data_IF_834432383038
#
_entry.id   IF_834432383038
#
_cell.length_a   1.000
_cell.length_b   1.000
_cell.length_c   1.000
_cell.angle_alpha   90.00
_cell.angle_beta   90.00
_cell.angle_gamma   90.00
#
_symmetry.space_group_name_H-M   'P 1'
#
loop_
_entity.id
_entity.type
_entity.pdbx_description
1 polymer ?
#
# COMPACT_ATOMS: atom_id res chain seq x y z
N UNK A 1 24.33 -5.76 27.59
CA UNK A 1 23.74 -6.55 26.19
C UNK A 1 22.99 -6.00 25.68
N UNK A 2 22.81 -5.75 24.39
CA UNK A 2 21.58 -5.35 23.55
C UNK A 2 20.26 -5.45 23.67
N UNK A 3 19.70 -4.71 23.95
CA UNK A 3 17.94 -5.13 23.57
C UNK A 3 17.29 -5.88 22.44
N UNK A 4 17.19 -7.44 22.43
CA UNK A 4 16.27 -7.79 20.90
C UNK A 4 15.47 -6.79 20.73
N UNK A 5 15.59 -6.91 18.96
CA UNK A 5 14.67 -6.08 18.24
C UNK A 5 13.09 -6.96 18.83
N UNK A 6 11.92 -5.68 18.88
CA UNK A 6 10.78 -6.21 19.46
C UNK A 6 10.19 -7.04 18.86
N UNK A 7 9.06 -8.75 18.67
CA UNK A 7 8.90 -8.62 17.40
C UNK A 7 6.95 -8.44 17.78
N UNK A 8 6.49 -7.64 17.14
CA UNK A 8 5.03 -7.41 17.17
C UNK A 8 3.93 -8.59 16.73
N UNK A 9 4.24 -9.74 17.51
CA UNK A 9 3.20 -10.62 17.19
C UNK A 9 2.64 -11.40 18.41
N UNK A 10 1.63 -12.04 18.53
CA UNK A 10 1.17 -12.94 19.82
C UNK A 10 2.28 -13.96 20.79
N UNK A 11 2.22 -13.51 21.58
CA UNK A 11 3.04 -14.13 23.00
C UNK A 11 2.70 -15.58 23.02
N UNK A 12 2.89 -16.55 22.88
CA UNK A 12 1.85 -18.07 22.91
C UNK A 12 2.54 -18.88 24.44
N UNK A 13 3.54 -18.47 24.76
CA UNK A 13 3.75 -18.66 26.27
C UNK A 13 3.12 -17.47 27.55
N UNK A 14 2.41 -18.45 28.09
CA UNK A 14 1.30 -17.63 28.85
C UNK A 14 2.08 -16.81 29.94
N UNK A 15 3.44 -17.90 30.88
CA UNK A 15 3.87 -17.28 31.82
C UNK A 15 5.13 -15.82 30.87
N UNK A 16 5.30 -16.66 29.71
CA UNK A 16 6.09 -15.06 29.31
C UNK A 16 5.50 -13.77 28.80
N UNK A 17 3.92 -14.40 28.55
CA UNK A 17 3.05 -13.04 27.93
C UNK A 17 2.85 -12.55 29.23
N UNK A 18 2.53 -12.87 30.37
CA UNK A 18 1.67 -12.10 31.96
C UNK A 18 3.01 -11.60 32.36
N UNK A 19 4.15 -12.06 32.46
CA UNK A 19 5.55 -11.55 32.92
C UNK A 19 5.96 -9.99 31.49
N UNK A 20 5.75 -10.53 30.15
CA UNK A 20 5.65 -9.32 29.32
C UNK A 20 4.72 -8.18 29.59
N UNK A 21 3.32 -8.60 29.60
CA UNK A 21 1.95 -7.54 30.07
C UNK A 21 2.62 -6.21 31.15
N UNK A 22 2.63 -7.08 32.61
CA UNK A 22 2.97 -6.60 33.44
C UNK A 22 4.12 -5.47 33.56
N UNK A 23 5.15 -6.35 32.74
CA UNK A 23 6.62 -4.89 32.59
C UNK A 23 5.92 -4.14 31.50
N UNK A 24 5.37 -3.92 30.44
CA UNK A 24 5.17 -2.93 29.22
C UNK A 24 4.09 -1.90 29.98
N UNK A 25 3.06 -2.81 31.12
CA UNK A 25 2.20 -1.99 31.18
C UNK A 25 2.60 -0.68 32.57
N UNK A 26 3.80 -1.35 33.30
CA UNK A 26 4.46 -0.80 34.23
C UNK A 26 5.02 0.59 33.01
N UNK A 27 5.50 0.68 32.26
CA UNK A 27 6.53 1.54 31.58
C UNK A 27 5.37 2.03 30.52
N UNK A 28 4.73 1.89 30.59
CA UNK A 28 3.59 3.22 29.83
C UNK A 28 2.17 3.79 30.94
N UNK A 29 2.63 3.21 31.89
CA UNK A 29 2.08 4.41 32.78
C UNK A 29 2.99 5.11 32.96
N UNK A 30 4.20 4.91 33.45
CA UNK A 30 5.53 6.02 34.14
C UNK A 30 6.06 6.75 32.20
N UNK A 31 5.42 6.35 31.63
CA UNK A 31 5.47 7.25 30.12
C UNK A 31 4.72 7.97 30.09
N UNK A 32 3.40 7.82 30.49
CA UNK A 32 2.19 8.60 30.67
C UNK A 32 2.21 9.80 31.74
N UNK A 33 3.16 9.29 32.74
CA UNK A 33 3.09 9.83 34.22
C UNK A 33 4.38 11.00 33.73
N UNK A 34 5.29 10.81 33.19
CA UNK A 34 6.19 11.87 32.32
C UNK A 34 5.81 12.70 31.24
N UNK A 35 5.04 12.43 30.55
CA UNK A 35 4.11 13.18 29.36
C UNK A 35 2.64 14.28 30.29
N UNK A 36 2.32 13.69 31.32
CA UNK A 36 1.45 14.43 31.57
C UNK A 36 2.21 15.72 32.32
N UNK A 37 3.24 15.33 33.04
CA UNK A 37 4.03 16.16 34.13
C UNK A 37 4.74 17.25 32.93
N UNK A 38 5.45 17.03 31.92
CA UNK A 38 5.93 17.55 30.92
C UNK A 38 4.93 18.64 30.16
N UNK A 39 3.64 17.86 29.84
CA UNK A 39 2.86 18.95 29.14
C UNK A 39 1.46 19.87 29.74
N UNK A 40 1.64 19.20 30.88
CA UNK A 40 0.37 19.60 31.99
C UNK A 40 -1.00 19.19 31.16
N UNK A 41 -1.23 17.84 30.55
CA UNK A 41 -2.45 17.47 30.18
C UNK A 41 -2.54 16.51 30.91
N UNK A 42 -4.00 16.57 30.87
CA UNK A 42 -4.46 15.43 31.93
C UNK A 42 -5.00 13.97 30.92
N UNK A 43 -4.60 12.45 31.52
CA UNK A 43 -4.15 11.64 30.79
C UNK A 43 -4.73 10.21 31.83
N UNK A 44 -5.54 9.22 30.97
CA UNK A 44 -5.60 8.14 32.12
C UNK A 44 -5.29 6.89 31.05
N UNK A 45 -5.07 5.93 31.68
CA UNK A 45 -4.83 4.27 30.73
C UNK A 45 -5.47 3.55 31.70
N UNK A 46 -6.19 2.51 30.51
CA UNK A 46 -7.28 1.37 31.02
C UNK A 46 -6.72 0.52 30.23
N UNK A 47 -6.11 -0.63 31.28
CA UNK A 47 -5.96 -2.11 30.79
C UNK A 47 -6.57 -3.54 31.15
N UNK A 48 -7.00 -3.88 30.25
CA UNK A 48 -7.62 -5.61 30.35
C UNK A 48 -6.67 -6.07 30.11
N UNK A 49 -6.44 -7.13 31.42
CA UNK A 49 -5.82 -8.45 30.78
C UNK A 49 -6.58 -10.22 30.88
N UNK A 50 -6.69 -10.29 29.37
CA UNK A 50 -7.35 -11.30 29.09
C UNK A 50 -7.29 -12.79 30.20
N UNK A 51 -5.36 -12.99 30.25
CA UNK A 51 -5.36 -13.91 30.84
C UNK A 51 -5.25 -14.10 33.04
N UNK A 52 -5.86 -12.80 33.25
CA UNK A 52 -6.10 -12.80 34.59
C UNK A 52 -7.13 -12.12 34.92
N UNK A 53 -8.11 -11.60 33.82
CA UNK A 53 -9.73 -11.09 33.99
C UNK A 53 -9.73 -9.80 34.55
N UNK A 54 -8.13 -9.06 34.51
CA UNK A 54 -8.11 -7.90 35.47
C UNK A 54 -8.24 -6.87 34.30
N UNK A 55 -9.37 -5.88 35.00
CA UNK A 55 -9.09 -4.47 34.45
C UNK A 55 -8.09 -3.51 35.75
N UNK A 56 -7.46 -2.90 34.96
CA UNK A 56 -6.36 -2.27 35.96
C UNK A 56 -6.50 -0.88 35.18
N UNK A 57 -6.48 0.54 35.94
CA UNK A 57 -6.46 1.64 35.70
C UNK A 57 -5.61 2.64 36.22
N UNK A 58 -4.82 3.79 35.47
CA UNK A 58 -3.97 4.59 36.14
C UNK A 58 -4.85 6.33 35.65
N UNK A 59 -4.69 7.25 36.48
CA UNK A 59 -3.95 7.13 37.73
C UNK A 59 -4.27 6.53 38.91
N UNK A 60 -5.83 6.84 38.75
CA UNK A 60 -6.66 6.01 40.30
C UNK A 60 -8.00 5.77 39.04
N UNK A 61 -8.43 4.70 39.71
CA UNK A 61 -9.72 4.38 39.64
C UNK A 61 -10.69 4.97 38.98
N UNK A 62 -11.30 6.22 39.62
CA UNK A 62 -12.04 7.40 39.77
C UNK A 62 -11.55 7.96 38.91
N UNK A 63 -10.26 8.44 39.09
CA UNK A 63 -10.06 9.62 38.32
C UNK A 63 -9.83 9.35 36.73
N UNK A 64 -9.69 7.68 36.61
CA UNK A 64 -9.49 7.58 35.38
C UNK A 64 -11.05 7.90 34.53
N UNK A 65 -12.12 6.84 35.15
CA UNK A 65 -13.54 7.00 35.27
C UNK A 65 -13.81 8.57 35.00
N UNK A 66 -13.82 9.45 35.81
CA UNK A 66 -13.57 11.02 35.55
C UNK A 66 -13.50 11.46 34.46
N UNK A 67 -12.04 11.45 34.06
CA UNK A 67 -11.52 11.72 32.77
C UNK A 67 -12.54 11.26 31.45
N UNK A 68 -12.90 9.58 31.36
CA UNK A 68 -13.71 8.88 30.74
C UNK A 68 -14.83 9.97 30.41
N UNK A 69 -15.74 10.04 31.41
CA UNK A 69 -16.94 10.69 31.44
C UNK A 69 -16.65 12.33 31.15
N UNK A 70 -15.80 12.75 31.39
CA UNK A 70 -15.55 14.18 30.45
C UNK A 70 -14.83 14.13 29.18
N UNK A 71 -14.66 13.37 28.38
CA UNK A 71 -13.90 12.60 27.25
C UNK A 71 -15.26 12.59 26.56
N UNK A 72 -16.18 11.50 26.99
CA UNK A 72 -17.44 11.39 26.26
C UNK A 72 -18.46 12.26 26.12
N UNK A 73 -18.24 13.09 27.02
CA UNK A 73 -19.15 14.49 27.60
C UNK A 73 -18.96 15.32 26.27
N UNK A 74 -17.44 15.58 25.50
CA UNK A 74 -17.23 16.16 24.45
C UNK A 74 -18.41 15.74 23.46
N UNK A 75 -18.48 16.93 22.38
CA UNK A 75 -18.99 16.47 20.86
C UNK A 75 -17.91 15.66 20.41
N UNK A 76 -18.64 14.63 19.46
CA UNK A 76 -18.08 13.96 18.09
C UNK A 76 -16.66 14.38 17.66
N UNK A 77 -17.29 15.84 16.64
CA UNK A 77 -16.32 15.90 16.46
C UNK A 77 -15.02 16.89 16.89
N UNK A 78 -15.09 16.50 18.08
CA UNK A 78 -13.46 17.05 19.42
C UNK A 78 -13.48 15.69 19.30
N UNK A 79 -13.95 14.78 19.93
CA UNK A 79 -13.86 13.54 20.04
C UNK A 79 -13.05 12.85 19.39
N UNK A 80 -13.21 12.98 17.97
CA UNK A 80 -12.59 11.81 17.01
C UNK A 80 -11.60 12.85 16.18
N UNK A 81 -11.58 13.75 16.07
CA UNK A 81 -10.56 14.75 15.26
C UNK A 81 -8.90 14.19 15.90
N UNK A 82 -8.43 13.44 16.85
CA UNK A 82 -7.49 13.00 17.06
C UNK A 82 -7.19 11.62 17.70
N UNK A 83 -8.71 10.44 16.93
CA UNK A 83 -8.89 9.73 17.76
C UNK A 83 -7.96 8.84 16.85
N UNK A 84 -7.06 8.35 16.68
CA UNK A 84 -6.22 6.95 16.37
C UNK A 84 -6.95 5.45 16.46
N UNK A 85 -7.80 5.48 15.82
CA UNK A 85 -8.60 4.13 15.53
C UNK A 85 -7.88 2.64 15.50
N UNK A 86 -7.99 1.65 16.86
CA UNK A 86 -6.99 0.68 16.44
C UNK A 86 -7.46 -0.31 15.64
N UNK A 87 -8.40 -0.24 15.02
CA UNK A 87 -8.52 -1.03 13.39
C UNK A 87 -8.31 -0.28 12.47
N UNK A 88 -7.82 1.36 12.31
CA UNK A 88 -7.26 1.80 10.96
C UNK A 88 -6.02 1.72 11.33
N UNK A 89 -4.85 2.09 12.65
CA UNK A 89 -3.83 1.01 12.76
C UNK A 89 -3.58 -0.32 11.94
N UNK A 90 -3.98 -0.88 12.45
CA UNK A 90 -3.51 -2.33 12.10
C UNK A 90 -4.08 -2.43 10.75
N UNK A 91 -5.33 -1.93 10.21
CA UNK A 91 -5.17 -1.94 8.63
C UNK A 91 -4.20 -1.45 7.98
N UNK A 92 -3.44 -0.16 8.75
CA UNK A 92 -2.11 0.90 7.85
C UNK A 92 -1.09 -0.12 8.63
N UNK A 93 -0.51 -1.33 9.47
CA UNK A 93 0.47 -2.14 9.13
C UNK A 93 0.10 -3.24 8.30
N UNK A 94 -1.04 -3.70 8.97
CA UNK A 94 -0.95 -4.87 7.98
C UNK A 94 -0.54 -4.30 6.04
N UNK A 95 -1.02 -3.20 5.52
CA UNK A 95 -0.95 -2.66 4.34
C UNK A 95 0.54 -2.31 4.08
N UNK A 96 1.35 -1.69 5.27
CA UNK A 96 2.68 -2.08 4.91
C UNK A 96 3.36 -3.48 4.89
N UNK A 97 2.29 -4.55 5.60
CA UNK A 97 3.04 -6.07 5.54
C UNK A 97 2.73 -6.64 4.35
N UNK A 98 1.48 -5.98 3.24
CA UNK A 98 1.51 -6.48 2.02
C UNK A 98 2.17 -5.75 1.01
N UNK A 99 2.58 -4.84 1.08
CA UNK A 99 3.61 -3.89 0.01
C UNK A 99 4.77 -4.44 0.08
N UNK A 100 5.18 -4.98 1.46
CA UNK A 100 6.92 -5.64 1.63
C UNK A 100 6.39 -7.04 0.92
N UNK A 101 5.38 -7.66 1.13
CA UNK A 101 5.17 -8.96 0.67
C UNK A 101 4.91 -8.87 -1.04
N UNK A 102 4.33 -7.78 -1.12
CA UNK A 102 4.44 -7.99 -2.49
C UNK A 102 5.93 -7.42 -3.86
N UNK A 103 6.17 -6.47 -3.09
CA UNK A 103 7.71 -6.26 -2.96
C UNK A 103 9.05 -7.32 -3.78
N UNK A 104 8.61 -8.39 -2.09
CA UNK A 104 9.60 -9.99 -1.99
C UNK A 104 8.94 -10.51 -3.35
N UNK A 105 7.67 -10.66 -3.57
CA UNK A 105 7.50 -11.63 -4.57
C UNK A 105 8.01 -11.11 -6.00
N UNK A 106 7.76 -9.73 -6.39
CA UNK A 106 8.63 -9.20 -7.62
C UNK A 106 10.03 -9.58 -7.73
N UNK A 107 10.73 -9.32 -6.68
CA UNK A 107 11.97 -9.43 -6.66
C UNK A 107 12.64 -11.00 -6.42
N UNK A 108 12.03 -11.79 -6.51
CA UNK A 108 11.92 -13.38 -6.31
C UNK A 108 11.63 -13.63 -7.81
N UNK A 109 10.46 -12.68 -8.81
CA UNK A 109 10.47 -13.16 -9.81
C UNK A 109 11.51 -12.51 -10.74
N UNK A 110 11.78 -11.57 -10.81
CA UNK A 110 12.85 -11.18 -11.25
C UNK A 110 14.09 -12.06 -11.36
N UNK A 111 14.27 -12.06 -10.07
CA UNK A 111 15.81 -13.45 -10.37
C UNK A 111 15.43 -15.12 -10.38
N UNK A 112 13.89 -15.24 -10.78
CA UNK A 112 13.38 -16.59 -11.15
C UNK A 112 13.72 -16.55 -12.91
N UNK A 113 14.01 -15.21 -13.49
CA UNK A 113 13.60 -14.42 -15.03
C UNK A 113 15.25 -14.70 -15.48
N UNK A 114 15.88 -13.65 -14.56
CA UNK A 114 17.26 -13.46 -14.37
C UNK A 114 18.33 -14.59 -14.41
N UNK A 115 17.84 -15.97 -13.86
CA UNK A 115 18.36 -16.99 -13.45
C UNK A 115 18.12 -18.15 -14.61
N UNK A 116 16.50 -17.97 -15.40
CA UNK A 116 16.25 -19.11 -16.53
C UNK A 116 16.91 -18.28 -18.08
N UNK A 117 17.09 -17.11 -17.66
CA UNK A 117 17.77 -16.17 -18.68
C UNK A 117 19.20 -16.21 -18.91
N UNK A 118 20.02 -16.83 -17.52
CA UNK A 118 21.31 -17.37 -17.58
C UNK A 118 21.73 -19.01 -18.08
N UNK A 119 20.83 -19.73 -17.40
CA UNK A 119 20.52 -21.11 -18.18
C UNK A 119 20.26 -21.49 -19.86
N UNK A 120 19.40 -20.34 -20.77
CA UNK A 120 19.21 -19.91 -21.66
C UNK A 120 20.78 -19.52 -22.44
N UNK A 121 21.48 -18.73 -22.10
CA UNK A 121 22.84 -18.44 -22.26
C UNK A 121 23.60 -19.82 -21.81
N UNK A 122 24.05 -20.28 -21.09
CA UNK A 122 24.43 -21.39 -20.96
C UNK A 122 23.96 -22.65 -21.51
N UNK A 123 23.84 -22.36 -22.90
CA UNK A 123 23.07 -23.51 -23.21
C UNK A 123 21.77 -24.84 -23.27
N UNK A 124 21.34 -24.08 -22.04
CA UNK A 124 19.10 -24.92 -22.40
C UNK A 124 18.60 -24.40 -23.60
N UNK A 125 18.15 -25.75 -23.82
CA UNK A 125 17.32 -24.81 -25.43
C UNK A 125 16.15 -24.31 -24.97
N UNK A 126 15.99 -23.64 -25.52
CA UNK A 126 14.01 -23.10 -25.54
C UNK A 126 12.70 -24.06 -25.45
N UNK A 127 13.64 -25.61 -26.43
CA UNK A 127 12.60 -26.18 -26.47
C UNK A 127 12.47 -27.40 -25.01
N UNK A 128 13.56 -26.76 -24.36
CA UNK A 128 13.47 -27.90 -23.32
C UNK A 128 12.84 -26.81 -21.80
N UNK A 129 11.95 -25.78 -22.11
CA UNK A 129 11.12 -24.75 -21.18
C UNK A 129 10.05 -25.44 -21.26
N UNK A 130 8.99 -25.50 -19.85
CA UNK A 130 7.75 -26.06 -19.67
C UNK A 130 6.76 -24.33 -20.44
N UNK A 131 5.30 -24.73 -20.55
CA UNK A 131 4.93 -24.18 -20.66
C UNK A 131 4.71 -22.37 -20.34
N UNK A 132 4.76 -22.82 -18.79
CA UNK A 132 4.62 -21.51 -17.88
C UNK A 132 5.92 -21.17 -17.59
N UNK A 133 7.01 -21.33 -18.26
CA UNK A 133 9.01 -20.78 -18.08
C UNK A 133 8.43 -19.40 -19.24
N UNK A 134 8.33 -20.42 -20.58
CA UNK A 134 8.03 -20.04 -21.43
C UNK A 134 7.14 -18.53 -21.54
N UNK A 135 5.65 -18.90 -20.86
CA UNK A 135 4.93 -17.66 -20.88
C UNK A 135 5.08 -16.64 -19.91
N UNK A 136 6.17 -16.78 -19.35
CA UNK A 136 6.57 -16.06 -17.67
C UNK A 136 8.04 -15.34 -18.55
N UNK A 137 9.12 -15.90 -19.40
CA UNK A 137 9.58 -15.58 -20.58
C UNK A 137 9.40 -14.44 -21.13
N UNK A 138 8.02 -14.59 -21.82
CA UNK A 138 7.91 -14.20 -22.87
C UNK A 138 7.15 -12.07 -22.58
N UNK A 139 6.81 -12.80 -21.08
CA UNK A 139 5.63 -11.68 -20.41
C UNK A 139 6.74 -10.43 -19.46
N UNK A 140 8.24 -11.33 -19.42
CA UNK A 140 9.31 -10.67 -19.04
C UNK A 140 10.02 -9.96 -20.04
N UNK A 141 10.20 -10.54 -20.47
CA UNK A 141 10.97 -10.34 -21.88
C UNK A 141 10.26 -8.44 -23.14
N UNK A 142 9.05 -8.61 -22.97
CA UNK A 142 7.78 -7.58 -23.24
C UNK A 142 8.02 -6.66 -22.57
N UNK A 143 8.24 -6.62 -21.08
CA UNK A 143 8.00 -6.20 -20.03
C UNK A 143 8.99 -5.14 -20.82
N UNK A 144 10.50 -5.65 -19.77
CA UNK A 144 12.12 -5.10 -20.09
C UNK A 144 12.22 -4.27 -21.96
N UNK A 145 11.69 -4.82 -22.74
CA UNK A 145 11.62 -4.27 -23.74
C UNK A 145 10.67 -3.14 -23.89
N UNK A 146 9.40 -2.51 -23.63
CA UNK A 146 8.55 -1.64 -22.91
C UNK A 146 9.44 -0.39 -22.90
N UNK A 147 10.36 -1.10 -21.25
CA UNK A 147 10.66 -0.11 -20.35
C UNK A 147 11.91 0.64 -21.20
N UNK A 148 12.99 -0.15 -21.86
CA UNK A 148 14.44 0.14 -22.51
C UNK A 148 13.72 1.13 -23.54
N UNK A 149 12.77 0.67 -24.40
CA UNK A 149 11.85 1.61 -25.38
C UNK A 149 11.68 2.71 -24.82
N UNK A 150 11.20 3.09 -23.98
CA UNK A 150 10.41 4.36 -22.96
C UNK A 150 11.80 5.17 -22.43
N UNK A 151 12.91 4.37 -21.96
CA UNK A 151 14.32 4.73 -21.77
C UNK A 151 15.28 5.39 -22.94
N UNK A 152 15.06 5.20 -23.86
CA UNK A 152 15.70 5.52 -25.43
C UNK A 152 14.98 6.59 -25.65
N UNK A 153 14.00 7.23 -25.29
CA UNK A 153 13.13 8.30 -25.98
C UNK A 153 12.51 7.70 -27.37
N UNK A 154 12.40 6.70 -27.16
CA UNK A 154 11.97 6.11 -28.86
C UNK A 154 10.28 6.18 -29.27
N UNK A 155 9.58 7.34 -28.90
CA UNK A 155 8.43 7.45 -29.44
C UNK A 155 8.53 7.62 -31.14
N UNK A 156 8.40 6.78 -31.51
CA UNK A 156 8.05 6.30 -33.31
C UNK A 156 7.23 5.28 -33.24
N UNK A 157 6.38 5.77 -34.50
CA UNK A 157 5.08 4.34 -34.96
C UNK A 157 5.37 3.44 -35.92
N UNK A 158 5.28 1.84 -35.19
CA UNK A 158 5.54 0.96 -36.33
C UNK A 158 5.04 0.01 -35.89
N UNK A 159 3.88 -0.25 -35.98
CA UNK A 159 2.68 -1.47 -36.16
C UNK A 159 2.30 -1.34 -37.65
N UNK A 160 2.91 -1.66 -38.22
CA UNK A 160 2.35 -1.69 -39.52
C UNK A 160 3.28 -3.15 -40.04
N UNK A 161 2.44 -4.22 -39.66
CA UNK A 161 2.47 -5.61 -40.26
C UNK A 161 1.46 -6.05 -40.77
N UNK A 162 1.50 -6.06 -42.14
CA UNK A 162 0.11 -5.10 -43.00
C UNK A 162 -0.43 -7.15 -43.36
N UNK A 163 -1.53 -7.41 -42.53
CA UNK A 163 -2.03 -8.37 -42.50
C UNK A 163 -3.27 -8.18 -44.09
N UNK A 164 -2.96 -9.23 -44.60
CA UNK A 164 -4.02 -8.89 -46.32
C UNK A 164 -5.53 -9.46 -46.15
N UNK A 165 -6.52 -8.67 -45.49
CA UNK A 165 -7.48 -9.02 -45.54
C UNK A 165 -8.21 -8.81 -46.84
N UNK A 166 -8.57 -10.49 -47.66
CA UNK A 166 -9.03 -10.58 -48.71
C UNK A 166 -10.39 -10.61 -48.25
N UNK A 167 -11.26 -9.95 -48.62
CA UNK A 167 -12.77 -9.64 -48.18
C UNK A 167 -13.63 -10.66 -48.94
N UNK A 168 -14.71 -10.78 -48.75
CA UNK A 168 -15.83 -10.97 -49.84
C UNK A 168 -17.40 -9.84 -49.37
N UNK A 169 -17.17 -9.71 -50.36
CA UNK A 169 -18.88 -8.47 -50.36
C UNK A 169 -20.32 -9.07 -50.14
N UNK A 170 -21.39 -8.58 -49.43
CA UNK A 170 -22.68 -8.34 -49.68
C UNK A 170 -23.12 -6.51 -49.39
N UNK A 171 -23.56 -5.65 -50.62
CA UNK A 171 -23.58 -4.48 -51.17
C UNK A 171 -24.76 -4.12 -50.72
N UNK A 172 -25.60 -2.81 -50.97
CA UNK A 172 -26.27 -2.13 -50.14
C UNK A 172 -27.73 -1.83 -50.10
N UNK A 173 -28.27 -0.84 -49.30
CA UNK A 173 -28.93 0.71 -49.21
C UNK A 173 -29.57 0.86 -48.40
N UNK A 174 -28.80 1.98 -48.25
CA UNK A 174 -29.24 3.69 -48.39
C UNK A 174 -30.66 3.74 -47.74
N UNK A 175 -31.16 5.01 -46.88
CA UNK A 175 -31.03 6.60 -47.18
C UNK A 175 -31.33 7.19 -45.83
N UNK A 176 -30.75 8.54 -45.51
CA UNK A 176 -29.89 9.08 -45.78
C UNK A 176 -30.05 10.79 -45.44
N UNK A 177 -29.70 11.94 -46.04
CA UNK A 177 -29.84 13.57 -45.59
C UNK A 177 -29.91 13.69 -44.55
N UNK A 178 -29.27 14.72 -43.73
CA UNK A 178 -28.24 16.22 -44.53
C UNK A 178 -27.35 16.64 -43.66
N UNK A 179 -26.25 17.48 -44.42
CA UNK A 179 -25.92 18.63 -44.61
C UNK A 179 -25.67 19.45 -43.20
N UNK A 180 -25.02 19.82 -43.26
CA UNK A 180 -23.89 21.38 -42.39
C UNK A 180 -24.39 22.56 -43.00
N UNK A 181 -23.92 24.02 -41.94
CA UNK A 181 -23.07 24.34 -42.21
C UNK A 181 -22.55 25.41 -40.93
N UNK A 182 -21.03 25.24 -40.62
CA UNK A 182 -19.69 26.36 -40.75
C UNK A 182 -19.93 28.05 -40.18
N UNK A 183 -19.20 27.88 -39.26
CA UNK A 183 -18.48 29.32 -38.99
C UNK A 183 -17.86 29.36 -37.47
N UNK A 184 -16.51 29.83 -37.42
CA UNK A 184 -16.08 31.12 -38.22
C UNK A 184 -14.58 31.62 -36.97
N UNK A 185 -13.69 32.33 -37.72
CA UNK A 185 -12.75 32.16 -36.76
C UNK A 185 -12.27 33.40 -36.34
N UNK A 186 -11.50 32.65 -34.98
CA UNK A 186 -10.12 33.70 -34.57
C UNK A 186 -10.60 34.54 -33.28
N UNK A 187 -9.23 35.12 -32.41
CA UNK A 187 -7.93 35.18 -33.12
C UNK A 187 -7.15 35.34 -31.64
N UNK A 188 -6.11 35.40 -31.81
CA UNK A 188 -5.06 35.15 -30.75
C UNK A 188 -4.98 36.70 -29.49
N UNK A 189 -4.31 36.07 -28.86
CA UNK A 189 -3.58 37.07 -28.15
C UNK A 189 -2.55 36.37 -27.21
N UNK A 190 -1.24 37.13 -27.06
CA UNK A 190 -0.06 36.74 -26.64
C UNK A 190 0.88 37.89 -26.25
N UNK A 191 1.48 37.61 -25.14
CA UNK A 191 1.94 37.31 -24.15
C UNK A 191 2.18 38.77 -23.29
N UNK A 192 2.27 38.51 -21.62
CA UNK A 192 3.38 39.55 -21.21
C UNK A 192 3.82 38.95 -19.32
N UNK A 193 5.55 39.48 -19.70
CA UNK A 193 6.33 38.56 -18.76
C UNK A 193 6.32 39.89 -17.16
N UNK A 194 6.46 39.11 -16.05
CA UNK A 194 7.63 39.72 -15.00
C UNK A 194 6.82 41.51 -14.95
N UNK A 195 6.17 41.10 -13.21
CA UNK A 195 6.29 42.33 -12.34
C UNK A 195 5.84 41.63 -10.86
#
# INVERSE_FOLDING_TARGET
MARPKLKLAWIEDRKKRNIACQKRMKGLMKMAEELTIVSDTKACLTFFNRDDGKLVAWPSQEEAESLIDRFYALPENQRNMNADDQESYIKTITKKIEKKLEHSRKVVEELEMDHLMLQIQNGRMLADLSQTEVEKLMSYASKKITVLTRELGAEHPYTSVDEPFLGDEIIPKATGVAVAPKGGPGPCFRPMRRG
#
